data_IF_455954466537
#
_entry.id   IF_455954466537
#
_cell.length_a   1.000
_cell.length_b   1.000
_cell.length_c   1.000
_cell.angle_alpha   90.00
_cell.angle_beta   90.00
_cell.angle_gamma   90.00
#
_symmetry.space_group_name_H-M   'P 1'
#
loop_
_entity.id
_entity.type
_entity.pdbx_description
1 polymer ?
#
# COMPACT_ATOMS: atom_id res chain seq x y z
N UNK A 1 -4.22 3.17 17.37
CA UNK A 1 -5.78 2.68 18.25
C UNK A 1 -5.25 1.78 19.20
N UNK A 2 -3.69 0.97 19.60
CA UNK A 2 -2.95 -0.16 20.50
C UNK A 2 -3.43 0.94 21.98
N UNK A 3 -2.79 1.82 21.47
CA UNK A 3 -2.13 3.24 22.63
C UNK A 3 -3.15 3.75 23.49
N UNK A 4 -4.23 4.25 23.22
CA UNK A 4 -5.41 5.44 22.86
C UNK A 4 -6.56 3.66 24.53
N UNK A 5 -6.65 2.76 23.39
CA UNK A 5 -7.44 1.75 23.80
C UNK A 5 -6.74 1.21 25.76
N UNK A 6 -5.56 1.05 25.47
CA UNK A 6 -4.85 0.62 26.38
C UNK A 6 -4.81 1.39 27.56
N UNK A 7 -4.87 2.78 27.19
CA UNK A 7 -4.86 4.04 28.22
C UNK A 7 -6.50 3.89 29.27
N UNK A 8 -7.47 3.66 28.59
CA UNK A 8 -8.95 3.72 28.92
C UNK A 8 -8.83 2.17 29.43
N UNK A 9 -8.41 1.28 29.32
CA UNK A 9 -8.17 -0.45 29.72
C UNK A 9 -6.90 -0.50 30.54
N UNK A 10 -6.39 -0.37 31.72
CA UNK A 10 -5.08 -0.35 32.02
C UNK A 10 -4.72 -2.05 33.05
N UNK A 11 -5.87 -3.10 32.21
CA UNK A 11 -5.41 -3.96 32.95
C UNK A 11 -4.97 -4.96 31.10
N UNK A 12 -5.10 -4.32 30.26
CA UNK A 12 -4.76 -5.21 28.96
C UNK A 12 -3.46 -4.36 28.20
N UNK A 13 -2.56 -4.95 27.90
CA UNK A 13 -1.70 -4.55 27.50
C UNK A 13 -1.29 -5.49 25.87
N UNK A 14 -1.43 -4.73 24.74
CA UNK A 14 -1.10 -5.01 23.47
C UNK A 14 -0.10 -4.38 22.93
N UNK A 15 0.90 -5.38 22.71
CA UNK A 15 1.94 -5.42 21.64
C UNK A 15 1.66 -5.09 20.41
N UNK A 16 2.35 -4.08 19.40
CA UNK A 16 2.01 -4.08 18.10
C UNK A 16 3.64 -4.46 17.28
N UNK A 17 3.46 -5.43 16.25
CA UNK A 17 4.82 -5.63 15.44
C UNK A 17 4.42 -4.98 14.32
N UNK A 18 5.38 -4.63 13.23
CA UNK A 18 5.61 -3.93 12.35
C UNK A 18 5.75 -5.42 11.26
N UNK A 19 5.98 -5.49 10.17
CA UNK A 19 6.15 -6.78 8.58
C UNK A 19 5.04 -6.57 7.82
N UNK A 20 4.11 -5.69 7.82
CA UNK A 20 3.24 -5.45 6.70
C UNK A 20 2.25 -7.25 6.83
N UNK A 21 1.32 -7.03 5.57
CA UNK A 21 0.23 -8.20 5.66
C UNK A 21 0.42 -9.74 5.96
N UNK A 22 1.52 -10.54 5.18
CA UNK A 22 2.15 -11.24 4.92
C UNK A 22 2.97 -11.98 6.07
N UNK A 23 3.57 -10.81 6.59
CA UNK A 23 4.03 -11.52 7.94
C UNK A 23 3.06 -11.76 8.85
N UNK A 24 2.17 -10.59 9.07
CA UNK A 24 0.82 -10.78 10.20
C UNK A 24 -0.32 -11.70 10.34
N UNK A 25 -0.43 -12.17 8.57
CA UNK A 25 -0.81 -13.88 7.95
C UNK A 25 -0.01 -15.16 8.78
N UNK A 26 1.10 -14.61 8.51
CA UNK A 26 1.84 -16.07 8.89
C UNK A 26 1.94 -16.14 10.72
N UNK A 27 2.17 -15.16 11.80
CA UNK A 27 2.40 -15.19 13.08
C UNK A 27 1.46 -15.68 13.45
N UNK A 28 -0.33 -15.22 12.45
CA UNK A 28 -1.44 -16.02 13.19
C UNK A 28 -1.03 -17.93 12.95
N UNK A 29 -0.81 -17.82 11.87
CA UNK A 29 -1.20 -19.56 11.62
C UNK A 29 0.10 -20.01 11.87
N UNK A 30 0.99 -19.50 12.57
CA UNK A 30 2.15 -20.19 13.72
C UNK A 30 2.24 -20.10 14.80
N UNK A 31 1.49 -18.90 15.43
CA UNK A 31 0.46 -19.32 16.63
C UNK A 31 1.17 -18.34 17.65
N UNK A 32 2.69 -17.23 16.99
CA UNK A 32 3.05 -16.57 17.53
C UNK A 32 2.51 -14.85 17.91
N UNK A 33 1.34 -14.79 17.13
CA UNK A 33 0.48 -13.78 17.37
C UNK A 33 -0.98 -13.93 17.96
N UNK A 34 -1.72 -13.42 18.28
CA UNK A 34 -2.81 -13.44 18.55
C UNK A 34 -4.10 -13.14 17.50
N UNK A 35 -3.58 -11.79 16.71
CA UNK A 35 -4.41 -10.80 15.88
C UNK A 35 -3.54 -10.69 14.46
N UNK A 36 -3.84 -10.90 13.28
CA UNK A 36 -2.68 -10.78 12.14
C UNK A 36 -3.66 -9.29 11.51
N UNK A 37 -2.72 -8.64 11.52
CA UNK A 37 -3.29 -7.86 10.00
C UNK A 37 -2.92 -7.75 8.71
N UNK A 38 -4.40 -7.55 7.58
CA UNK A 38 -3.99 -8.00 6.31
C UNK A 38 -4.71 -6.30 5.48
N UNK A 39 -4.04 -5.99 4.11
CA UNK A 39 -4.74 -5.15 3.76
C UNK A 39 -5.26 -5.45 2.17
N UNK A 40 -4.66 -7.47 2.49
CA UNK A 40 -4.96 -8.36 0.92
C UNK A 40 -5.90 -8.76 1.57
N UNK A 41 -6.87 -9.28 0.85
CA UNK A 41 -7.45 -10.57 0.75
C UNK A 41 -6.22 -12.01 1.54
N UNK A 42 -6.57 -12.70 2.04
CA UNK A 42 -6.27 -14.13 2.34
C UNK A 42 -6.08 -15.00 1.02
N UNK A 43 -4.67 -16.05 0.66
CA UNK A 43 -4.42 -16.47 -0.30
C UNK A 43 -5.60 -17.87 0.11
N UNK A 44 -5.83 -18.83 -1.36
CA UNK A 44 -6.61 -19.89 -0.74
C UNK A 44 -6.06 -20.61 0.39
N UNK A 45 -4.31 -21.04 0.39
CA UNK A 45 -4.04 -22.05 0.87
C UNK A 45 -3.48 -21.41 2.42
N UNK A 46 -3.73 -19.27 2.82
CA UNK A 46 -4.09 -18.89 4.06
C UNK A 46 -5.56 -19.15 4.76
N UNK A 47 -6.45 -19.21 3.74
CA UNK A 47 -7.61 -19.33 4.65
C UNK A 47 -7.99 -20.41 5.52
N UNK A 48 -7.31 -21.65 5.45
CA UNK A 48 -7.48 -22.88 6.14
C UNK A 48 -7.30 -22.38 8.20
N UNK A 49 -7.67 -22.80 8.73
CA UNK A 49 -7.79 -22.26 9.90
C UNK A 49 -7.56 -20.80 10.35
N UNK A 50 -8.07 -20.15 9.93
CA UNK A 50 -7.69 -18.40 9.94
C UNK A 50 -9.22 -17.78 9.93
N UNK A 51 -10.10 -17.31 11.31
CA UNK A 51 -10.89 -16.42 11.11
C UNK A 51 -10.95 -14.76 10.89
N UNK A 52 -11.37 -14.36 9.46
CA UNK A 52 -11.38 -13.08 8.73
C UNK A 52 -12.27 -12.34 9.32
N UNK A 53 -11.71 -11.33 9.96
CA UNK A 53 -12.81 -10.02 10.05
C UNK A 53 -12.53 -8.46 9.41
N UNK A 54 -13.37 -8.21 8.91
CA UNK A 54 -13.51 -7.13 8.37
C UNK A 54 -13.64 -5.72 8.94
N UNK A 55 -12.62 -4.74 9.43
CA UNK A 55 -12.70 -4.03 10.46
C UNK A 55 -12.80 -2.80 10.08
N UNK A 56 -12.26 -2.76 8.44
CA UNK A 56 -12.12 -0.99 8.21
C UNK A 56 -12.19 -1.32 6.54
N UNK A 57 -11.91 -0.24 5.27
CA UNK A 57 -11.52 -0.35 3.87
C UNK A 57 -10.66 1.06 4.01
N UNK A 58 -9.43 0.75 3.69
CA UNK A 58 -8.55 1.48 3.21
C UNK A 58 -8.81 2.00 2.03
N UNK A 59 -7.83 3.22 1.56
CA UNK A 59 -7.72 4.32 0.79
C UNK A 59 -6.41 4.12 -0.12
N UNK A 60 -6.08 3.81 -1.31
CA UNK A 60 -4.71 4.54 -1.64
C UNK A 60 -5.47 5.31 -2.67
N UNK A 61 -4.09 6.26 -2.18
CA UNK A 61 -4.16 7.44 -3.23
C UNK A 61 -3.05 7.66 -4.08
N UNK A 62 -2.34 8.18 -5.11
CA UNK A 62 -1.50 8.80 -5.85
C UNK A 62 -1.46 10.02 -5.71
N UNK A 63 -0.12 9.82 -5.11
CA UNK A 63 0.50 11.63 -4.72
C UNK A 63 1.92 11.79 -5.60
N UNK A 64 1.79 13.03 -6.08
CA UNK A 64 2.07 13.38 -7.00
C UNK A 64 3.09 14.88 -6.26
N UNK A 65 4.17 14.80 -6.52
CA UNK A 65 5.17 16.54 -6.88
C UNK A 65 4.27 17.97 -6.64
N UNK A 66 4.04 18.72 -5.88
CA UNK A 66 3.35 19.45 -5.59
C UNK A 66 3.64 20.66 -7.35
N UNK A 67 4.88 20.79 -7.71
CA UNK A 67 4.91 21.54 -9.52
C UNK A 67 4.19 20.71 -10.25
N UNK A 68 3.89 19.50 -10.35
CA UNK A 68 3.07 18.94 -11.38
C UNK A 68 1.61 19.18 -11.27
N UNK A 69 1.67 19.60 -12.62
CA UNK A 69 0.44 20.17 -13.08
C UNK A 69 -0.50 19.55 -13.47
N UNK A 70 -0.67 18.04 -13.47
CA UNK A 70 -1.61 16.70 -13.99
C UNK A 70 -1.91 16.72 -12.83
N UNK A 71 -3.30 17.40 -13.29
CA UNK A 71 -4.68 17.49 -12.17
C UNK A 71 -5.45 16.07 -11.97
N UNK A 72 -5.26 15.21 -13.25
CA UNK A 72 -6.31 14.39 -13.52
C UNK A 72 -5.69 12.88 -14.31
N UNK A 73 -5.87 11.79 -13.76
CA UNK A 73 -5.42 10.78 -14.57
C UNK A 73 -6.65 9.63 -14.67
N UNK A 74 -6.57 9.00 -15.66
CA UNK A 74 -7.32 7.87 -15.65
C UNK A 74 -6.55 6.54 -14.93
N UNK A 75 -7.34 6.07 -15.01
CA UNK A 75 -6.80 4.44 -13.96
C UNK A 75 -6.40 3.81 -15.05
N UNK A 76 -6.60 3.46 -16.42
CA UNK A 76 -5.70 3.33 -17.55
C UNK A 76 -3.97 3.55 -17.27
N UNK A 77 -4.62 5.22 -17.77
CA UNK A 77 -3.19 5.92 -17.59
C UNK A 77 -1.95 5.65 -16.47
N UNK A 78 -2.65 5.08 -15.26
CA UNK A 78 -2.54 4.99 -14.00
C UNK A 78 -1.40 3.81 -14.49
N UNK A 79 -2.11 2.67 -14.58
CA UNK A 79 -1.83 1.30 -14.78
C UNK A 79 -0.72 1.19 -15.77
N UNK A 80 -0.43 2.09 -16.73
CA UNK A 80 0.46 2.44 -18.07
C UNK A 80 1.62 2.90 -17.20
N UNK A 81 1.38 3.92 -16.30
CA UNK A 81 2.85 4.47 -16.01
C UNK A 81 3.20 3.29 -14.97
N UNK A 82 2.54 2.23 -14.06
CA UNK A 82 3.19 1.59 -13.07
C UNK A 82 3.64 0.17 -13.79
N UNK A 83 3.02 0.30 -14.93
CA UNK A 83 3.70 -0.87 -16.36
C UNK A 83 5.11 -0.46 -16.72
N UNK A 84 5.23 0.78 -16.59
CA UNK A 84 6.39 1.34 -16.78
C UNK A 84 6.44 1.49 -18.65
N UNK A 85 5.31 1.83 -19.61
CA UNK A 85 4.72 2.34 -20.19
C UNK A 85 4.55 3.27 -20.90
N UNK A 86 4.12 4.20 -20.04
CA UNK A 86 3.98 5.93 -19.90
C UNK A 86 4.99 6.24 -18.93
N UNK A 87 6.12 6.94 -19.26
CA UNK A 87 7.50 7.06 -18.75
C UNK A 87 7.75 8.90 -18.92
N UNK A 88 6.70 9.40 -19.46
CA UNK A 88 6.72 11.11 -19.23
C UNK A 88 5.48 11.68 -19.19
N UNK A 89 5.65 12.71 -17.94
CA UNK A 89 4.53 13.11 -17.43
C UNK A 89 3.41 13.88 -18.91
N UNK A 90 4.26 14.22 -19.54
CA UNK A 90 3.94 14.73 -21.11
C UNK A 90 2.84 13.78 -21.93
N UNK A 91 3.10 12.36 -21.72
CA UNK A 91 2.07 11.42 -22.28
C UNK A 91 0.85 11.70 -21.70
N UNK A 92 0.53 11.93 -20.44
CA UNK A 92 -0.88 12.14 -19.67
C UNK A 92 -1.55 13.83 -19.54
N UNK A 93 -0.81 14.48 -20.26
CA UNK A 93 -1.07 16.15 -20.38
C UNK A 93 -0.51 16.96 -19.62
N UNK A 94 0.91 16.82 -18.87
CA UNK A 94 1.79 17.14 -18.37
C UNK A 94 2.68 18.19 -19.53
N UNK A 95 3.04 19.49 -19.00
CA UNK A 95 3.93 20.53 -19.52
C UNK A 95 5.08 20.01 -20.01
N UNK A 96 5.51 19.70 -21.02
CA UNK A 96 7.30 19.10 -20.96
C UNK A 96 8.16 20.20 -20.90
N UNK A 97 8.65 19.77 -19.76
CA UNK A 97 10.22 20.78 -19.44
C UNK A 97 10.89 19.51 -19.66
N UNK A 98 12.63 19.43 -19.53
CA UNK A 98 13.58 18.08 -19.34
C UNK A 98 13.54 17.90 -18.45
N UNK A 99 13.71 16.73 -18.21
CA UNK A 99 13.86 15.84 -17.14
C UNK A 99 12.37 15.20 -16.12
N UNK A 100 11.30 15.14 -16.98
CA UNK A 100 9.90 14.76 -16.21
C UNK A 100 9.75 13.11 -16.00
N UNK A 101 10.85 12.61 -16.04
CA UNK A 101 10.79 11.02 -15.93
C UNK A 101 9.48 10.86 -14.77
N UNK A 102 8.86 10.03 -14.91
CA UNK A 102 8.05 9.12 -13.96
C UNK A 102 8.54 8.06 -12.92
N UNK A 103 8.71 8.39 -12.26
CA UNK A 103 9.04 7.46 -11.20
C UNK A 103 8.41 7.14 -10.44
N UNK A 104 7.70 6.04 -10.53
CA UNK A 104 6.10 4.99 -9.86
C UNK A 104 6.65 5.41 -8.66
N UNK A 105 6.42 5.57 -7.40
CA UNK A 105 6.53 5.30 -6.17
C UNK A 105 6.42 4.36 -5.53
N UNK A 106 6.61 3.29 -5.27
CA UNK A 106 6.77 1.65 -4.47
C UNK A 106 7.87 0.84 -4.78
N UNK A 107 7.23 -0.47 -4.68
CA UNK A 107 8.40 -1.47 -5.05
C UNK A 107 8.67 -2.03 -5.71
N UNK A 108 7.75 -0.89 -7.23
CA UNK A 108 8.19 -1.24 -8.70
C UNK A 108 9.18 0.14 -8.71
N UNK A 109 10.91 -0.69 -9.28
CA UNK A 109 11.30 1.01 -10.07
C UNK A 109 11.40 0.71 -11.33
N UNK A 110 11.30 2.06 -11.72
CA UNK A 110 11.38 2.36 -13.29
C UNK A 110 13.17 2.09 -13.83
N UNK A 111 13.35 1.24 -14.41
CA UNK A 111 15.01 0.73 -15.07
C UNK A 111 14.89 1.84 -16.01
N UNK A 112 14.34 1.94 -16.52
CA UNK A 112 14.50 4.04 -17.94
C UNK A 112 14.54 4.65 -17.86
N UNK A 113 15.08 5.31 -16.20
CA UNK A 113 15.17 6.70 -16.08
C UNK A 113 16.24 7.33 -15.10
N UNK A 114 17.37 5.88 -15.49
CA UNK A 114 18.45 5.74 -14.85
C UNK A 114 19.97 6.04 -15.40
#
# INVERSE_FOLDING_TARGET
MANAFMKENSRISINVAGGGSSAGIKAVREGTADIGASSRELERDEKNGLMVIPIAIDGIALVVNPENRVNNLTLEQVRRIYAGEITNWKEVGGKGGGDQCLHPGGRVRNPRCL
#
